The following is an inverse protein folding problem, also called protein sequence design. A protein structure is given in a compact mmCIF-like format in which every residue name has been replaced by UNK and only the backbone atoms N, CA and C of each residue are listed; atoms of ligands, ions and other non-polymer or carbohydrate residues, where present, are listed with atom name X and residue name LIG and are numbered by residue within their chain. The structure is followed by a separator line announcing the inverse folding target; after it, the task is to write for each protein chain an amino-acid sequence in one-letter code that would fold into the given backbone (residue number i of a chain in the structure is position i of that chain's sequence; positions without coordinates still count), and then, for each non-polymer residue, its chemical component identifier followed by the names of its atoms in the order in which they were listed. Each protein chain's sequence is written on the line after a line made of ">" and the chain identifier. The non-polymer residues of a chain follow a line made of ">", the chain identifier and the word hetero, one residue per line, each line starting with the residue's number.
data_IF_824616392892
#
_entry.id   IF_824616392892
#
_cell.length_a   1.000
_cell.length_b   1.000
_cell.length_c   1.000
_cell.angle_alpha   90.00
_cell.angle_beta   90.00
_cell.angle_gamma   90.00
#
_symmetry.space_group_name_H-M   'P 1'
#
loop_
_entity.id
_entity.type
_entity.pdbx_description
1 polymer ?
#
# COMPACT_ATOMS: atom_id res chain seq x y z
N UNK A 1 -48.74 12.40 -17.36
CA UNK A 1 -47.33 12.90 -17.40
C UNK A 1 -47.83 14.58 -16.62
N UNK A 2 -48.33 15.10 -15.46
CA UNK A 2 -48.84 16.04 -14.89
C UNK A 2 -47.48 16.76 -14.56
N UNK A 3 -47.06 18.09 -15.50
CA UNK A 3 -45.77 18.63 -14.88
C UNK A 3 -46.80 19.76 -14.16
N UNK A 4 -46.79 19.69 -12.69
CA UNK A 4 -47.11 21.10 -11.68
C UNK A 4 -45.84 22.31 -11.93
N UNK A 5 -46.15 23.56 -11.85
CA UNK A 5 -45.02 24.38 -12.36
C UNK A 5 -44.57 24.91 -10.08
N UNK A 6 -43.40 24.96 -10.26
CA UNK A 6 -42.69 25.27 -8.93
C UNK A 6 -43.09 26.61 -9.15
N UNK A 7 -43.23 27.14 -7.30
CA UNK A 7 -43.28 29.15 -7.39
C UNK A 7 -41.84 29.08 -6.96
N UNK A 8 -41.06 29.85 -7.46
CA UNK A 8 -39.88 30.63 -6.98
C UNK A 8 -40.26 31.69 -6.06
N UNK A 9 -40.40 31.46 -4.98
CA UNK A 9 -39.63 32.08 -4.17
C UNK A 9 -38.59 32.17 -3.47
N UNK A 10 -37.75 33.56 -3.41
CA UNK A 10 -36.25 34.15 -3.64
C UNK A 10 -36.65 34.40 -2.60
N UNK A 11 -35.76 34.31 -1.19
CA UNK A 11 -35.12 34.98 0.15
C UNK A 11 -34.01 34.61 0.75
N UNK A 12 -32.99 35.11 -0.56
CA UNK A 12 -31.59 35.07 0.11
C UNK A 12 -31.28 35.79 1.25
N UNK A 13 -31.06 35.15 2.33
CA UNK A 13 -30.57 35.92 3.66
C UNK A 13 -28.96 35.04 4.01
N UNK A 14 -27.92 35.19 4.03
CA UNK A 14 -26.97 34.35 3.94
C UNK A 14 -26.76 33.80 5.52
N UNK A 15 -25.85 32.93 5.55
CA UNK A 15 -25.28 31.86 7.08
C UNK A 15 -25.79 30.50 6.80
N UNK A 16 -24.96 29.40 6.80
CA UNK A 16 -25.42 28.07 6.89
C UNK A 16 -26.10 27.72 8.59
N UNK A 17 -27.15 28.45 9.03
CA UNK A 17 -28.16 27.94 10.03
C UNK A 17 -28.74 26.27 9.10
N UNK A 18 -28.40 25.40 9.51
CA UNK A 18 -29.22 24.22 10.10
C UNK A 18 -30.58 25.17 10.94
N UNK A 19 -31.47 25.55 10.02
CA UNK A 19 -32.72 25.92 11.34
C UNK A 19 -33.32 24.91 11.80
N UNK A 20 -34.16 25.20 12.82
CA UNK A 20 -34.67 24.15 13.61
C UNK A 20 -35.89 23.07 12.56
N UNK A 21 -36.01 22.12 13.28
CA UNK A 21 -36.62 20.84 12.40
C UNK A 21 -37.92 20.74 12.23
N UNK A 22 -38.55 21.31 11.53
CA UNK A 22 -39.80 21.66 11.43
C UNK A 22 -40.86 20.85 11.79
N UNK A 23 -41.56 21.23 12.53
CA UNK A 23 -42.31 21.00 13.67
C UNK A 23 -43.31 19.52 13.45
N UNK A 24 -43.92 19.77 11.66
CA UNK A 24 -44.22 18.82 11.17
C UNK A 24 -43.63 17.11 10.76
N UNK A 25 -42.81 16.87 10.66
CA UNK A 25 -41.28 16.22 10.99
C UNK A 25 -40.90 15.67 12.10
N UNK A 26 -41.20 15.48 13.13
CA UNK A 26 -40.91 15.14 14.43
C UNK A 26 -41.44 13.81 15.11
N UNK A 27 -42.53 13.74 14.10
CA UNK A 27 -43.18 12.19 14.71
C UNK A 27 -42.21 11.14 13.89
N UNK A 28 -42.74 9.74 13.61
CA UNK A 28 -42.50 8.70 13.12
C UNK A 28 -43.85 9.07 11.91
N UNK A 29 -43.29 8.43 10.44
CA UNK A 29 -43.58 8.45 9.32
C UNK A 29 -44.59 9.57 9.16
N UNK A 30 -43.71 10.67 9.28
CA UNK A 30 -44.15 12.19 8.64
C UNK A 30 -43.18 12.62 7.82
N UNK A 31 -43.37 13.87 6.92
CA UNK A 31 -42.48 13.88 5.73
C UNK A 31 -42.76 15.25 5.78
N UNK A 32 -41.36 16.05 4.89
CA UNK A 32 -41.65 17.36 4.82
C UNK A 32 -40.72 17.53 3.22
N UNK A 33 -41.00 18.75 2.69
CA UNK A 33 -40.36 19.22 1.22
C UNK A 33 -39.08 19.96 1.77
N UNK A 34 -37.88 20.15 1.11
CA UNK A 34 -36.37 20.80 1.27
C UNK A 34 -36.00 21.17 0.42
N UNK A 35 -35.64 22.70 0.20
CA UNK A 35 -35.08 23.35 -0.43
C UNK A 35 -33.91 22.01 -1.24
N UNK A 36 -33.73 23.19 -2.60
CA UNK A 36 -32.65 22.18 -3.15
C UNK A 36 -31.07 22.66 -1.68
N UNK A 37 -30.50 21.61 -2.30
CA UNK A 37 -29.11 21.84 -1.38
C UNK A 37 -28.08 21.01 -1.54
N UNK A 38 -27.20 21.82 -1.76
CA UNK A 38 -25.77 21.02 -1.97
C UNK A 38 -24.83 20.03 -1.68
N UNK A 39 -25.40 19.00 -1.71
CA UNK A 39 -24.90 17.73 -1.30
C UNK A 39 -23.24 17.39 -0.73
N UNK A 40 -22.42 17.90 -1.74
CA UNK A 40 -20.99 18.30 -1.39
C UNK A 40 -20.83 18.90 -0.29
N UNK A 41 -21.64 19.99 -0.07
CA UNK A 41 -21.22 20.50 1.37
C UNK A 41 -21.36 19.70 2.78
N UNK A 42 -22.23 18.19 2.59
CA UNK A 42 -22.29 18.00 3.46
C UNK A 42 -21.54 17.04 3.91
N UNK A 43 -20.53 16.83 2.85
CA UNK A 43 -18.97 16.10 2.39
C UNK A 43 -17.75 16.82 3.38
N UNK A 44 -16.82 16.01 3.55
CA UNK A 44 -15.21 16.69 4.37
C UNK A 44 -15.12 17.42 3.25
N UNK A 45 -13.88 18.25 3.19
CA UNK A 45 -13.56 18.84 2.13
C UNK A 45 -12.16 17.89 1.42
N UNK A 46 -11.88 17.04 2.04
CA UNK A 46 -11.00 15.79 1.69
C UNK A 46 -11.78 14.50 1.66
N UNK A 47 -11.70 14.34 0.27
CA UNK A 47 -12.53 13.26 -0.55
C UNK A 47 -11.23 12.04 -0.72
N UNK A 48 -9.76 12.32 -1.22
CA UNK A 48 -9.12 11.34 -1.76
C UNK A 48 -8.59 10.79 -0.60
N UNK A 49 -8.78 10.92 1.00
CA UNK A 49 -9.01 10.37 1.67
C UNK A 49 -10.01 9.17 2.67
N UNK A 50 -10.02 8.38 2.09
CA UNK A 50 -11.14 7.00 2.78
C UNK A 50 -10.32 5.48 2.78
N UNK A 51 -11.04 5.19 3.74
CA UNK A 51 -10.87 3.68 4.11
C UNK A 51 -12.32 2.56 3.27
N UNK A 52 -12.11 1.71 2.33
CA UNK A 52 -13.21 0.80 1.92
C UNK A 52 -12.81 -0.79 2.17
N UNK A 53 -14.12 -1.35 2.27
CA UNK A 53 -14.41 -2.58 2.41
C UNK A 53 -15.56 -3.05 2.54
N UNK A 54 -16.11 -4.58 2.34
CA UNK A 54 -17.17 -5.60 1.91
C UNK A 54 -17.94 -5.69 3.42
N UNK A 55 -19.18 -5.12 3.46
CA UNK A 55 -19.49 -5.30 4.57
C UNK A 55 -21.42 -5.70 4.32
N UNK A 56 -22.21 -4.99 4.80
CA UNK A 56 -23.74 -5.12 5.31
C UNK A 56 -24.48 -4.10 5.12
N UNK A 57 -25.89 -3.88 5.13
CA UNK A 57 -26.61 -2.56 5.72
C UNK A 57 -26.34 -2.80 7.35
N UNK A 58 -26.74 -2.04 7.91
CA UNK A 58 -26.60 -1.61 9.22
C UNK A 58 -27.78 -1.64 10.01
N UNK A 59 -28.88 -2.18 9.11
CA UNK A 59 -29.65 -1.52 9.34
C UNK A 59 -31.06 -3.40 9.07
N UNK A 60 -31.80 -4.47 9.33
CA UNK A 60 -32.35 -5.37 9.04
C UNK A 60 -32.88 -4.97 7.66
N UNK A 61 -33.02 -6.09 6.45
CA UNK A 61 -32.51 -7.44 6.81
C UNK A 61 -31.03 -7.71 6.80
N UNK A 62 -29.95 -6.64 7.31
CA UNK A 62 -28.78 -6.99 7.54
C UNK A 62 -28.16 -7.33 5.99
N UNK A 63 -27.90 -7.30 4.88
CA UNK A 63 -28.20 -7.88 3.86
C UNK A 63 -26.27 -7.98 3.26
N UNK A 64 -25.77 -8.46 3.13
CA UNK A 64 -24.09 -8.29 2.80
C UNK A 64 -24.31 -8.22 1.32
N UNK A 65 -22.48 -7.75 1.09
CA UNK A 65 -22.02 -7.02 -0.23
C UNK A 65 -22.22 -5.36 -0.81
N UNK A 66 -22.30 -4.42 0.77
CA UNK A 66 -22.14 -3.45 0.44
C UNK A 66 -20.80 -3.01 0.74
N UNK A 67 -20.09 -2.14 -0.61
CA UNK A 67 -18.62 -1.47 -0.51
C UNK A 67 -18.89 -0.26 0.44
N UNK A 68 -19.14 -0.27 1.47
CA UNK A 68 -18.49 1.10 2.67
C UNK A 68 -17.38 1.76 2.00
N UNK A 69 -17.75 3.22 1.34
CA UNK A 69 -16.28 3.94 1.91
C UNK A 69 -16.64 5.05 2.96
N UNK A 70 -15.74 5.02 3.96
CA UNK A 70 -15.49 5.65 5.20
C UNK A 70 -14.43 6.97 4.71
N UNK A 71 -15.13 7.93 4.83
CA UNK A 71 -13.79 9.70 4.71
C UNK A 71 -12.85 9.49 6.13
N UNK A 72 -12.04 9.87 5.73
CA UNK A 72 -11.02 9.81 6.87
C UNK A 72 -10.86 11.89 7.37
N UNK A 73 -11.60 12.17 7.03
CA UNK A 73 -11.89 13.55 7.69
C UNK A 73 -13.21 13.95 7.97
N UNK A 74 -13.54 14.11 9.48
CA UNK A 74 -15.10 14.59 9.46
C UNK A 74 -15.47 16.18 9.18
N UNK A 75 -16.75 15.82 9.22
CA UNK A 75 -17.43 16.97 9.07
C UNK A 75 -17.33 17.72 10.69
N UNK A 76 -17.51 19.12 10.62
CA UNK A 76 -17.93 20.05 11.51
C UNK A 76 -19.48 20.05 11.56
N UNK A 77 -19.62 20.09 13.12
CA UNK A 77 -21.20 20.65 13.11
C UNK A 77 -21.36 21.70 14.66
N UNK A 78 -21.86 22.35 14.77
CA UNK A 78 -22.40 23.31 15.82
C UNK A 78 -22.98 22.37 17.28
N UNK A 79 -22.62 22.51 18.52
CA UNK A 79 -22.79 21.88 19.67
C UNK A 79 -24.77 22.19 19.46
N UNK A 80 -24.82 23.59 19.09
CA UNK A 80 -26.93 23.48 18.55
C UNK A 80 -27.04 22.77 17.87
N UNK A 81 -26.57 22.33 16.67
CA UNK A 81 -26.63 21.68 15.84
C UNK A 81 -26.94 19.92 15.98
N UNK A 82 -25.69 19.76 16.60
CA UNK A 82 -25.94 18.67 17.34
C UNK A 82 -27.11 18.07 17.96
N UNK A 83 -27.31 18.57 18.94
CA UNK A 83 -28.18 18.67 20.31
C UNK A 83 -29.81 18.06 19.14
N UNK A 84 -29.84 19.44 18.38
CA UNK A 84 -30.61 19.90 17.58
C UNK A 84 -31.45 18.25 16.83
N UNK A 85 -29.96 18.01 16.02
CA UNK A 85 -30.29 16.37 15.75
C UNK A 85 -30.48 14.90 16.28
N UNK A 86 -29.96 15.06 17.50
CA UNK A 86 -30.36 13.77 18.52
C UNK A 86 -31.76 14.00 19.65
N UNK A 87 -31.94 15.42 19.68
CA UNK A 87 -33.16 15.16 20.49
C UNK A 87 -34.38 15.55 20.41
N UNK A 88 -34.28 16.36 18.87
CA UNK A 88 -35.86 16.38 18.00
C UNK A 88 -36.76 15.85 17.82
N UNK A 89 -36.22 14.36 17.36
CA UNK A 89 -37.01 13.27 16.27
C UNK A 89 -37.64 12.46 17.56
N UNK A 90 -38.74 12.13 17.06
CA UNK A 90 -39.53 10.74 18.10
C UNK A 90 -39.66 9.54 17.16
N UNK A 91 -39.24 8.54 17.63
CA UNK A 91 -39.40 6.74 17.26
C UNK A 91 -40.62 6.55 17.04
N UNK A 92 -40.56 4.84 17.51
CA UNK A 92 -41.85 4.42 17.46
C UNK A 92 -42.06 4.63 19.11
N UNK A 93 -43.18 4.16 19.26
CA UNK A 93 -43.77 4.41 20.52
C UNK A 93 -44.07 5.32 21.98
N UNK A 94 -43.79 6.85 20.66
CA UNK A 94 -43.56 7.99 21.34
C UNK A 94 -42.23 7.80 22.45
N UNK A 95 -41.16 7.04 22.27
CA UNK A 95 -39.59 7.15 22.48
C UNK A 95 -39.21 8.44 21.80
N UNK A 96 -37.79 8.76 22.35
CA UNK A 96 -37.37 10.05 21.37
C UNK A 96 -36.21 9.23 20.51
N UNK A 97 -36.00 9.32 19.41
CA UNK A 97 -35.05 9.08 18.32
C UNK A 97 -33.43 8.82 18.30
N UNK A 98 -33.11 8.82 19.62
CA UNK A 98 -31.45 8.62 19.91
C UNK A 98 -30.92 7.26 19.60
N UNK A 99 -29.56 7.13 20.14
CA UNK A 99 -28.62 6.09 20.06
C UNK A 99 -29.13 5.36 18.41
N UNK A 100 -29.45 5.74 17.83
CA UNK A 100 -29.88 5.08 16.56
C UNK A 100 -28.98 4.60 15.31
N UNK A 101 -27.82 3.93 15.83
CA UNK A 101 -26.70 3.10 15.33
C UNK A 101 -26.66 1.55 15.92
N UNK A 102 -25.99 0.93 15.00
CA UNK A 102 -25.65 -0.70 15.31
C UNK A 102 -24.02 -0.86 16.17
N UNK A 103 -23.71 -1.51 17.19
CA UNK A 103 -22.38 -1.60 17.81
C UNK A 103 -21.68 -2.20 16.15
N UNK A 104 -20.62 -2.18 16.40
CA UNK A 104 -19.31 -2.58 15.94
C UNK A 104 -19.43 -4.02 15.22
N UNK A 105 -19.09 -4.55 14.31
CA UNK A 105 -19.14 -5.93 14.21
C UNK A 105 -17.68 -6.52 13.99
N UNK A 106 -17.69 -7.71 14.68
CA UNK A 106 -15.91 -8.68 14.26
C UNK A 106 -15.87 -8.15 12.86
N UNK A 107 -14.15 -8.41 12.43
CA UNK A 107 -13.56 -8.26 10.89
C UNK A 107 -13.56 -9.23 10.18
N UNK A 108 -13.72 -10.51 11.26
CA UNK A 108 -14.22 -11.60 10.33
C UNK A 108 -13.37 -12.42 9.51
N UNK A 109 -11.49 -11.57 9.38
CA UNK A 109 -10.47 -11.62 8.54
C UNK A 109 -10.61 -10.65 7.22
N UNK A 110 -12.10 -10.18 7.20
CA UNK A 110 -11.79 -9.03 6.15
C UNK A 110 -10.32 -7.86 6.44
N UNK A 111 -10.45 -7.55 5.22
CA UNK A 111 -9.34 -6.37 5.21
C UNK A 111 -9.88 -5.39 4.72
N UNK A 112 -9.00 -4.29 5.15
CA UNK A 112 -9.63 -2.59 5.27
C UNK A 112 -8.74 -1.79 4.30
N UNK A 113 -8.96 -1.72 3.22
CA UNK A 113 -8.10 -0.77 2.47
C UNK A 113 -7.55 0.60 3.03
N UNK A 114 -6.81 1.38 2.57
CA UNK A 114 -6.94 2.82 3.03
C UNK A 114 -6.16 3.66 1.65
N UNK A 115 -6.86 4.37 1.33
CA UNK A 115 -6.66 4.95 0.17
C UNK A 115 -5.22 6.58 0.31
N UNK A 116 -4.53 6.26 1.51
CA UNK A 116 -3.61 7.12 2.08
C UNK A 116 -2.64 6.13 2.77
N UNK A 117 -1.41 6.18 2.41
CA UNK A 117 -0.15 5.62 3.33
C UNK A 117 -0.87 6.12 5.23
N UNK A 118 -1.14 4.33 5.42
CA UNK A 118 -0.75 4.69 6.99
C UNK A 118 0.56 4.28 7.14
N UNK A 119 0.73 5.08 7.94
CA UNK A 119 2.12 5.24 8.92
C UNK A 119 2.77 4.13 9.37
N UNK A 120 2.62 2.45 9.11
CA UNK A 120 2.97 1.93 9.24
C UNK A 120 3.82 1.07 8.41
N UNK A 121 4.87 2.10 8.46
CA UNK A 121 6.17 1.88 7.88
C UNK A 121 6.71 0.58 9.98
N UNK A 122 6.23 -0.83 9.52
CA UNK A 122 7.18 -1.71 10.33
C UNK A 122 8.41 -1.75 9.56
N UNK A 123 9.23 -0.59 10.12
CA UNK A 123 10.75 -0.89 10.44
C UNK A 123 10.78 -2.00 11.42
N UNK A 124 10.39 -3.14 11.18
CA UNK A 124 11.12 -4.36 11.67
C UNK A 124 12.48 -4.34 11.41
N UNK A 125 13.38 -3.21 11.62
CA UNK A 125 14.81 -3.69 11.82
C UNK A 125 15.12 -4.99 11.99
N UNK A 126 14.69 -5.95 11.14
CA UNK A 126 15.06 -7.30 11.42
C UNK A 126 16.51 -7.65 11.62
N UNK A 127 16.70 -7.00 12.89
CA UNK A 127 17.75 -7.88 13.63
C UNK A 127 17.79 -9.29 13.43
N UNK A 128 18.22 -9.87 12.03
CA UNK A 128 18.28 -11.00 11.80
C UNK A 128 19.28 -11.47 13.07
N UNK A 129 18.67 -12.70 13.69
CA UNK A 129 19.59 -13.92 14.23
C UNK A 129 20.09 -14.30 13.18
N UNK A 130 21.41 -14.47 12.54
CA UNK A 130 21.74 -14.93 11.26
C UNK A 130 21.14 -16.53 11.05
N UNK A 131 20.02 -16.26 9.83
CA UNK A 131 19.57 -17.46 9.14
C UNK A 131 20.69 -18.35 8.90
N UNK A 132 20.40 -20.03 9.06
CA UNK A 132 21.54 -20.66 9.22
C UNK A 132 21.47 -20.66 7.16
N UNK A 133 22.90 -20.43 6.84
CA UNK A 133 22.76 -20.04 5.08
C UNK A 133 21.70 -21.35 4.49
N UNK A 134 21.22 -20.98 3.44
CA UNK A 134 20.45 -22.20 2.74
C UNK A 134 21.82 -22.58 1.97
N UNK A 135 21.78 -24.15 1.87
CA UNK A 135 22.45 -25.01 1.26
C UNK A 135 23.39 -24.53 0.07
N UNK A 136 22.80 -24.25 -0.41
CA UNK A 136 22.87 -23.03 -1.80
C UNK A 136 24.03 -22.05 -1.73
N UNK A 137 23.90 -21.29 -0.88
CA UNK A 137 25.00 -20.24 -0.29
C UNK A 137 26.36 -20.82 0.38
N UNK A 138 26.12 -21.75 0.87
CA UNK A 138 27.82 -22.64 1.69
C UNK A 138 28.45 -23.29 -0.30
N UNK A 139 27.65 -23.75 -0.86
CA UNK A 139 27.89 -24.46 -2.58
C UNK A 139 28.87 -23.13 -2.68
N UNK A 140 28.14 -22.02 -2.99
CA UNK A 140 28.34 -20.94 -3.91
C UNK A 140 29.47 -20.27 -3.30
N UNK A 141 29.85 -20.32 -2.21
CA UNK A 141 31.25 -20.02 -1.02
C UNK A 141 32.29 -20.91 -1.51
N UNK A 142 32.23 -22.25 -1.19
CA UNK A 142 33.22 -23.05 -1.87
C UNK A 142 33.41 -23.36 -3.56
N UNK A 143 32.67 -22.96 -3.78
CA UNK A 143 33.10 -23.30 -5.32
C UNK A 143 33.95 -21.68 -5.72
N UNK A 144 33.01 -20.86 -4.80
CA UNK A 144 34.07 -19.18 -5.29
C UNK A 144 35.63 -19.11 -4.49
N UNK A 145 35.70 -19.81 -3.58
CA UNK A 145 37.33 -20.26 -3.20
C UNK A 145 37.81 -21.02 -3.76
N UNK A 146 37.33 -22.53 -4.49
CA UNK A 146 37.65 -23.07 -5.57
C UNK A 146 38.38 -22.27 -6.56
N UNK A 147 37.81 -21.70 -7.26
CA UNK A 147 37.91 -21.14 -8.16
C UNK A 147 39.27 -20.14 -8.07
N UNK A 148 38.46 -19.04 -7.24
CA UNK A 148 39.80 -18.29 -6.34
C UNK A 148 41.18 -18.56 -6.54
N UNK A 149 41.41 -19.84 -5.36
CA UNK A 149 42.62 -20.61 -5.67
C UNK A 149 43.55 -20.96 -6.85
N UNK A 150 42.67 -21.51 -7.39
CA UNK A 150 43.21 -22.41 -8.49
C UNK A 150 43.56 -21.14 -9.68
N UNK A 151 42.72 -19.94 -10.27
CA UNK A 151 42.59 -19.25 -10.64
C UNK A 151 44.25 -18.17 -10.26
N UNK A 152 44.59 -18.24 -9.12
CA UNK A 152 45.66 -17.76 -8.34
C UNK A 152 46.82 -18.71 -8.52
N UNK A 153 46.43 -19.83 -8.43
CA UNK A 153 47.81 -21.21 -8.44
C UNK A 153 47.99 -21.24 -10.08
N UNK A 154 47.64 -21.11 -10.92
CA UNK A 154 47.84 -21.06 -12.66
C UNK A 154 48.30 -19.57 -12.71
N UNK A 155 47.88 -18.27 -12.29
CA UNK A 155 48.61 -17.04 -11.94
C UNK A 155 49.85 -17.16 -11.93
N UNK A 156 50.01 -17.65 -10.96
CA UNK A 156 51.49 -17.97 -10.02
C UNK A 156 52.49 -19.02 -10.63
N UNK A 157 51.87 -19.96 -11.47
CA UNK A 157 52.48 -20.89 -12.60
C UNK A 157 52.72 -20.70 -14.20
N UNK A 158 51.85 -19.63 -14.41
CA UNK A 158 52.44 -18.77 -15.40
C UNK A 158 52.91 -17.80 -15.14
N UNK A 159 53.24 -16.84 -13.75
CA UNK A 159 54.63 -16.03 -13.68
C UNK A 159 55.80 -17.09 -13.54
N UNK A 160 55.59 -18.51 -13.32
CA UNK A 160 56.83 -19.21 -12.94
C UNK A 160 57.50 -19.44 -13.98
N UNK A 161 56.30 -20.10 -15.05
CA UNK A 161 56.77 -20.30 -16.35
C UNK A 161 57.01 -19.00 -17.16
N UNK A 162 57.05 -18.29 -17.40
CA UNK A 162 57.43 -16.96 -17.94
C UNK A 162 58.62 -16.26 -16.79
N UNK A 163 59.15 -16.91 -15.99
CA UNK A 163 60.26 -16.84 -15.21
C UNK A 163 62.01 -17.60 -15.74
N UNK A 164 61.67 -18.59 -16.29
CA UNK A 164 62.39 -19.29 -17.57
C UNK A 164 62.72 -19.31 -19.04
N UNK A 165 62.71 -18.18 -19.28
CA UNK A 165 63.68 -18.20 -20.94
C UNK A 165 64.76 -18.13 -20.47
N UNK A 166 65.56 -19.28 -20.12
CA UNK A 166 67.37 -19.31 -20.48
C UNK A 166 67.91 -19.36 -21.70
N UNK A 167 68.82 -18.77 -22.01
CA UNK A 167 69.11 -17.99 -23.11
C UNK A 167 71.10 -19.06 -23.14
N UNK A 168 70.87 -19.15 -24.28
CA UNK A 168 72.16 -19.81 -24.84
C UNK A 168 72.70 -21.63 -25.01
N UNK A 169 72.57 -21.72 -25.68
CA UNK A 169 73.84 -22.79 -26.00
C UNK A 169 74.06 -22.52 -27.81
N UNK A 170 74.48 -23.14 -28.66
CA UNK A 170 76.21 -22.51 -28.25
C UNK A 170 76.72 -22.88 -30.09
N UNK A 171 77.67 -22.14 -30.49
CA UNK A 171 78.19 -22.36 -31.80
C UNK A 171 79.28 -23.51 -31.77
N UNK A 172 78.66 -23.85 -33.06
CA UNK A 172 79.26 -25.61 -33.08
C UNK A 172 80.71 -24.68 -34.18
N UNK A 173 81.81 -24.58 -34.00
CA UNK A 173 82.63 -24.54 -35.07
C UNK A 173 83.09 -25.89 -36.08
N UNK A 174 82.69 -25.61 -37.33
CA UNK A 174 83.76 -26.35 -37.69
C UNK A 174 85.00 -26.55 -38.26
N UNK A 175 85.49 -27.84 -38.43
CA UNK A 175 86.89 -28.42 -38.85
C UNK A 175 87.16 -29.57 -39.55
N UNK A 176 87.86 -29.42 -40.73
CA UNK A 176 87.65 -30.01 -41.48
C UNK A 176 88.59 -31.65 -42.12
N UNK A 177 87.93 -32.44 -42.53
CA UNK A 177 88.42 -33.73 -42.90
C UNK A 177 89.37 -33.26 -43.61
N UNK A 178 90.56 -33.77 -43.45
CA UNK A 178 91.60 -34.22 -44.36
C UNK A 178 91.33 -36.02 -45.13
N UNK A 179 91.20 -35.95 -46.53
CA UNK A 179 91.58 -37.34 -46.82
C UNK A 179 92.65 -37.64 -47.22
N UNK A 180 93.62 -38.42 -46.60
CA UNK A 180 95.21 -39.49 -47.18
C UNK A 180 94.54 -40.86 -46.96
N UNK A 181 94.80 -41.40 -48.22
CA UNK A 181 95.11 -42.94 -48.13
C UNK A 181 94.12 -43.65 -49.00
N UNK A 182 94.01 -44.40 -50.00
CA UNK A 182 95.38 -44.32 -50.78
C UNK A 182 95.02 -45.42 -52.14
N UNK A 183 95.75 -45.95 -52.97
CA UNK A 183 95.89 -46.37 -54.00
C UNK A 183 94.73 -47.74 -54.23
N UNK A 184 94.67 -48.27 -55.41
CA UNK A 184 94.72 -48.58 -56.86
C UNK A 184 94.41 -48.46 -57.71
#
# INVERSE_FOLDING_TARGET
>A
MKLYPYPYTQSLGGGGHLGEIPAQVLSTDSETWVPGLNISALLPSDLSRYFRYEGSLTTPPCAQGVIWTVFNQTVRLSAKQLHTLSDSLWGPEGSRLQLNFRATQPLNGRTIEASFPTGVERTVKTVQPASPLPTGDILALVFGILFAVTSLAFLVQMRRQQKHPSGTKGAVSYHPAEVTETVA
#
